data_IF_025058540566
#
_entry.id   IF_025058540566
#
_cell.length_a   1.000
_cell.length_b   1.000
_cell.length_c   1.000
_cell.angle_alpha   90.00
_cell.angle_beta   90.00
_cell.angle_gamma   90.00
#
_symmetry.space_group_name_H-M   'P 1'
#
loop_
_entity.id
_entity.type
_entity.pdbx_description
1 polymer ?
#
# COMPACT_ATOMS: atom_id res chain seq x y z
N UNK A 1 -24.68 45.65 -35.62
CA UNK A 1 -24.16 45.01 -34.11
C UNK A 1 -24.81 45.11 -33.26
N UNK A 2 -25.53 44.05 -32.36
CA UNK A 2 -26.86 44.44 -31.38
C UNK A 2 -26.13 44.58 -29.90
N UNK A 3 -26.70 45.73 -29.47
CA UNK A 3 -26.40 46.17 -28.27
C UNK A 3 -26.95 44.58 -27.26
N UNK A 4 -25.90 43.92 -26.27
CA UNK A 4 -26.47 43.27 -25.52
C UNK A 4 -26.61 44.10 -24.42
N UNK A 5 -27.55 43.86 -23.81
CA UNK A 5 -28.19 45.07 -22.52
C UNK A 5 -27.56 44.60 -21.14
N UNK A 6 -27.24 45.24 -20.98
CA UNK A 6 -26.19 45.05 -18.99
C UNK A 6 -26.97 44.29 -18.42
N UNK A 7 -28.27 44.74 -18.55
CA UNK A 7 -29.49 43.50 -17.87
C UNK A 7 -28.85 42.16 -18.13
N UNK A 8 -28.82 41.82 -19.25
CA UNK A 8 -28.45 40.22 -20.05
C UNK A 8 -27.47 39.89 -19.56
N UNK A 9 -26.06 40.66 -19.14
CA UNK A 9 -24.80 40.80 -18.77
C UNK A 9 -24.70 39.82 -17.02
N UNK A 10 -25.59 40.65 -16.52
CA UNK A 10 -25.62 40.41 -15.28
C UNK A 10 -26.67 39.48 -14.87
N UNK A 11 -27.56 39.19 -15.56
CA UNK A 11 -28.01 37.51 -15.57
C UNK A 11 -27.16 36.60 -15.62
N UNK A 12 -26.45 36.52 -16.73
CA UNK A 12 -25.30 35.93 -17.17
C UNK A 12 -24.13 35.25 -16.21
N UNK A 13 -23.84 36.49 -15.86
CA UNK A 13 -23.00 36.31 -14.50
C UNK A 13 -23.53 35.89 -13.53
N UNK A 14 -24.79 36.03 -12.70
CA UNK A 14 -25.84 35.84 -11.57
C UNK A 14 -25.60 33.65 -11.79
N UNK A 15 -26.16 33.91 -13.01
CA UNK A 15 -26.72 32.17 -13.50
C UNK A 15 -24.72 31.73 -13.39
N UNK A 16 -24.19 31.91 -14.05
CA UNK A 16 -22.88 31.61 -13.93
C UNK A 16 -22.17 31.54 -12.30
N UNK A 17 -22.69 32.29 -11.42
CA UNK A 17 -21.85 32.34 -10.42
C UNK A 17 -22.91 31.47 -9.48
N UNK A 18 -24.38 31.23 -9.63
CA UNK A 18 -24.85 30.10 -9.19
C UNK A 18 -24.58 28.40 -9.93
N UNK A 19 -24.41 27.98 -11.50
CA UNK A 19 -23.68 26.74 -11.37
C UNK A 19 -22.49 26.50 -11.42
N UNK A 20 -21.32 27.87 -11.15
CA UNK A 20 -19.95 27.35 -11.18
C UNK A 20 -20.01 27.39 -9.36
N UNK A 21 -20.54 28.03 -8.58
CA UNK A 21 -20.63 28.08 -7.14
C UNK A 21 -21.19 26.37 -6.57
N UNK A 22 -22.08 25.59 -7.60
CA UNK A 22 -22.08 24.44 -7.37
C UNK A 22 -21.34 23.33 -7.55
N UNK A 23 -20.43 23.33 -8.16
CA UNK A 23 -19.37 22.68 -8.71
C UNK A 23 -18.44 22.10 -6.91
N UNK A 24 -18.84 21.15 -6.32
CA UNK A 24 -18.05 20.62 -4.99
C UNK A 24 -17.94 21.58 -3.92
N UNK A 25 -19.26 22.17 -3.57
CA UNK A 25 -19.68 22.35 -2.00
C UNK A 25 -20.55 20.49 -1.69
N UNK A 26 -19.20 20.05 -1.16
CA UNK A 26 -20.55 18.67 -0.37
C UNK A 26 -21.11 17.84 -1.03
N UNK A 27 -20.28 17.38 -2.34
CA UNK A 27 -20.62 15.71 -2.24
C UNK A 27 -20.04 14.65 -0.70
N UNK A 28 -20.83 14.09 -0.24
CA UNK A 28 -20.90 13.66 0.99
C UNK A 28 -19.57 12.81 1.19
N UNK A 29 -18.33 13.31 1.12
CA UNK A 29 -17.16 13.05 1.50
C UNK A 29 -16.61 12.86 3.10
N UNK A 30 -16.30 11.89 3.12
CA UNK A 30 -15.80 11.46 4.71
C UNK A 30 -14.38 11.54 4.89
N UNK A 31 -13.45 12.38 4.90
CA UNK A 31 -12.11 12.60 5.34
C UNK A 31 -11.52 12.27 6.83
N UNK A 32 -10.53 11.20 6.42
CA UNK A 32 -9.61 10.78 8.02
C UNK A 32 -8.36 11.08 8.19
N UNK A 33 -7.85 11.05 8.95
CA UNK A 33 -6.17 11.56 9.08
C UNK A 33 -5.54 10.48 8.73
N UNK A 34 -4.45 10.42 8.04
CA UNK A 34 -3.27 9.12 7.49
C UNK A 34 -3.16 8.66 8.69
N UNK A 35 -2.55 9.76 10.10
CA UNK A 35 -2.11 8.82 11.06
C UNK A 35 -2.90 7.64 11.70
N UNK A 36 -4.46 7.45 11.76
CA UNK A 36 -4.92 6.80 11.98
C UNK A 36 -4.97 5.39 11.17
N UNK A 37 -3.99 5.55 10.65
CA UNK A 37 -4.34 3.97 9.70
C UNK A 37 -2.73 3.65 9.70
N UNK A 38 -2.14 2.63 9.43
CA UNK A 38 -1.30 1.32 9.20
C UNK A 38 -1.50 0.95 8.48
N UNK A 39 -0.10 0.88 7.09
CA UNK A 39 -0.23 -0.59 6.28
C UNK A 39 0.47 -0.88 6.28
N UNK A 40 0.44 -2.11 6.40
CA UNK A 40 1.40 -3.34 6.65
C UNK A 40 1.72 -4.50 5.31
N UNK A 41 2.86 -4.37 4.31
CA UNK A 41 3.05 -5.32 3.78
C UNK A 41 4.13 -6.18 4.11
N UNK A 42 3.48 -7.59 4.02
CA UNK A 42 5.26 -8.49 4.28
C UNK A 42 5.23 -8.67 2.88
N UNK A 43 6.52 -8.71 2.51
CA UNK A 43 7.30 -8.75 1.09
C UNK A 43 8.31 -10.01 1.00
N UNK A 44 8.12 -10.93 0.21
CA UNK A 44 9.08 -12.13 0.24
C UNK A 44 9.23 -12.68 -1.09
N UNK A 45 10.59 -13.17 -1.15
CA UNK A 45 10.72 -13.98 -2.51
C UNK A 45 10.08 -15.66 -2.65
N UNK A 46 9.92 -15.77 -1.28
CA UNK A 46 9.74 -17.06 -1.06
C UNK A 46 7.77 -16.95 -1.14
N UNK A 47 6.99 -18.05 -1.32
CA UNK A 47 6.04 -18.00 -1.12
C UNK A 47 5.26 -18.35 0.10
N UNK A 48 4.39 -17.27 0.64
CA UNK A 48 3.83 -17.48 1.50
C UNK A 48 1.99 -17.29 1.24
N UNK A 49 1.25 -18.22 1.71
CA UNK A 49 0.13 -18.65 1.05
C UNK A 49 -1.07 -18.15 2.08
N UNK A 50 -0.85 -17.20 3.14
CA UNK A 50 -1.68 -16.63 3.61
C UNK A 50 -0.70 -16.48 5.19
N UNK A 51 -1.47 -15.28 6.00
CA UNK A 51 -1.03 -14.31 7.18
C UNK A 51 -2.46 -13.75 7.88
N UNK A 52 -2.11 -14.18 9.36
CA UNK A 52 -3.07 -13.48 10.12
C UNK A 52 -1.79 -12.57 11.06
N UNK A 53 -2.48 -11.33 11.09
CA UNK A 53 -2.71 -10.34 11.68
C UNK A 53 -3.35 -10.09 13.47
N UNK A 54 -2.80 -9.85 14.58
CA UNK A 54 -3.13 -9.70 15.68
C UNK A 54 -2.31 -7.96 16.31
N UNK A 55 -3.51 -7.50 16.85
CA UNK A 55 -3.81 -6.17 17.59
C UNK A 55 -4.02 -6.63 19.57
N UNK A 56 -2.76 -6.58 20.15
CA UNK A 56 -3.16 -6.70 21.65
C UNK A 56 -3.93 -8.25 21.79
N UNK A 57 -3.59 -9.08 20.84
CA UNK A 57 -4.33 -10.70 21.16
C UNK A 57 -5.42 -10.55 20.22
N UNK A 58 -5.61 -9.75 19.67
CA UNK A 58 -7.27 -9.52 18.86
C UNK A 58 -6.84 -9.63 17.46
N UNK A 59 -7.41 -10.84 16.82
CA UNK A 59 -6.89 -10.84 15.32
C UNK A 59 -7.88 -9.83 14.29
N UNK A 60 -6.91 -8.80 13.40
CA UNK A 60 -7.54 -8.00 12.91
C UNK A 60 -6.89 -7.89 11.35
N UNK A 61 -6.78 -8.91 11.26
CA UNK A 61 -6.26 -9.14 9.55
C UNK A 61 -6.00 -10.76 9.29
N UNK A 62 -6.64 -10.88 8.18
CA UNK A 62 -6.67 -12.71 6.99
C UNK A 62 -6.11 -12.33 6.31
N UNK A 63 -4.94 -12.42 5.56
CA UNK A 63 -4.69 -12.30 4.54
C UNK A 63 -4.83 -13.45 4.11
N UNK A 64 -5.44 -13.41 2.82
CA UNK A 64 -5.30 -14.79 1.98
C UNK A 64 -4.89 -14.50 0.21
N UNK A 65 -5.03 -13.30 -0.22
CA UNK A 65 -5.03 -12.36 -1.12
C UNK A 65 -3.35 -12.01 -1.21
N UNK A 66 -3.19 -12.81 -2.15
CA UNK A 66 -1.38 -12.59 -2.71
C UNK A 66 -0.92 -12.24 -3.79
N UNK A 67 -0.82 -11.29 -3.66
CA UNK A 67 -0.32 -9.95 -5.27
C UNK A 67 1.28 -10.51 -5.68
N UNK A 68 1.22 -11.42 -6.53
CA UNK A 68 2.63 -11.44 -7.34
C UNK A 68 3.29 -10.34 -8.40
N UNK A 69 4.12 -9.87 -7.67
CA UNK A 69 4.80 -8.96 -8.79
C UNK A 69 6.11 -9.22 -9.58
N UNK A 70 6.37 -9.30 -10.37
CA UNK A 70 7.61 -9.95 -11.26
C UNK A 70 8.01 -8.28 -12.05
N UNK A 71 9.51 -8.45 -11.93
CA UNK A 71 9.84 -7.25 -13.06
C UNK A 71 10.51 -8.31 -14.27
N UNK A 72 9.19 -7.67 -15.04
CA UNK A 72 10.32 -8.18 -17.01
C UNK A 72 11.52 -8.10 -17.11
N UNK A 73 12.23 -8.51 -17.85
CA UNK A 73 13.47 -8.26 -18.43
C UNK A 73 13.60 -7.02 -19.03
N UNK A 74 12.55 -6.53 -19.68
CA UNK A 74 12.86 -5.47 -20.45
C UNK A 74 11.81 -4.25 -20.00
N UNK A 75 11.43 -4.30 -18.43
CA UNK A 75 10.88 -3.22 -17.86
C UNK A 75 11.90 -2.88 -16.61
N UNK A 76 12.08 -1.16 -16.32
CA UNK A 76 12.35 -1.43 -15.34
C UNK A 76 11.52 -1.43 -13.57
N UNK A 77 10.42 -1.74 -13.99
CA UNK A 77 9.64 -1.27 -13.07
C UNK A 77 8.82 -2.88 -12.97
N UNK A 78 8.73 -3.52 -11.37
CA UNK A 78 7.72 -4.52 -10.85
C UNK A 78 5.99 -4.51 -11.41
N UNK A 79 5.59 -5.26 -11.91
CA UNK A 79 4.12 -5.32 -12.58
C UNK A 79 3.16 -6.50 -11.62
N UNK A 80 2.16 -6.29 -11.51
CA UNK A 80 1.09 -7.35 -10.49
C UNK A 80 0.94 -7.91 -11.69
N UNK A 81 1.09 -8.94 -11.22
CA UNK A 81 0.69 -10.39 -12.44
C UNK A 81 -0.49 -10.59 -12.56
N UNK A 82 -1.64 -10.35 -11.55
CA UNK A 82 -2.74 -10.94 -11.46
C UNK A 82 -3.75 -9.54 -12.22
N UNK A 83 -2.77 -8.65 -12.07
CA UNK A 83 -3.94 -7.18 -12.84
C UNK A 83 -3.40 -6.72 -14.15
N UNK A 84 -2.36 -7.51 -14.77
CA UNK A 84 -1.85 -7.00 -16.23
C UNK A 84 -1.93 -8.42 -16.69
N UNK A 85 -3.33 -9.34 -17.10
CA UNK A 85 -3.79 -10.15 -17.73
C UNK A 85 -3.14 -10.67 -18.95
N UNK A 86 -2.19 -9.64 -19.85
CA UNK A 86 -1.52 -9.98 -21.13
C UNK A 86 -0.06 -9.64 -21.02
N UNK A 87 0.52 -10.31 -19.88
CA UNK A 87 2.09 -10.11 -20.29
C UNK A 87 1.99 -11.73 -21.08
N UNK A 88 2.14 -11.51 -22.54
CA UNK A 88 2.45 -12.40 -23.12
C UNK A 88 3.89 -13.00 -23.70
N UNK A 89 3.99 -14.74 -23.51
CA UNK A 89 5.19 -14.72 -23.28
C UNK A 89 6.17 -15.08 -24.08
N UNK A 90 6.52 -13.55 -24.73
CA UNK A 90 7.67 -12.99 -24.61
C UNK A 90 8.10 -11.87 -24.05
N UNK A 91 7.39 -11.49 -23.29
CA UNK A 91 7.49 -10.12 -22.18
C UNK A 91 7.28 -11.27 -20.98
N UNK A 92 7.05 -12.01 -20.63
CA UNK A 92 7.19 -12.90 -19.58
C UNK A 92 8.28 -13.67 -19.64
N UNK A 93 8.97 -13.93 -19.12
CA UNK A 93 10.76 -14.23 -18.83
C UNK A 93 10.35 -15.74 -18.65
N UNK A 94 11.10 -16.42 -19.70
CA UNK A 94 10.96 -17.79 -19.89
C UNK A 94 10.79 -18.93 -18.79
N UNK A 95 11.09 -18.16 -17.54
CA UNK A 95 11.04 -19.26 -16.42
C UNK A 95 10.66 -18.30 -14.71
N UNK A 96 10.30 -18.85 -14.19
CA UNK A 96 10.28 -17.90 -12.71
C UNK A 96 11.57 -18.05 -11.91
N UNK A 97 12.66 -18.95 -12.43
CA UNK A 97 14.08 -18.49 -12.84
C UNK A 97 15.03 -17.89 -12.76
N UNK A 98 14.14 -17.30 -13.87
CA UNK A 98 14.75 -16.23 -14.56
C UNK A 98 14.43 -14.49 -14.37
N UNK A 99 13.47 -14.27 -13.36
CA UNK A 99 12.84 -13.18 -12.86
C UNK A 99 12.73 -12.64 -11.73
N UNK A 100 13.32 -12.08 -11.37
CA UNK A 100 13.16 -11.22 -10.05
C UNK A 100 11.42 -11.29 -9.86
N UNK A 101 11.06 -12.04 -8.60
CA UNK A 101 9.64 -12.16 -8.30
C UNK A 101 9.78 -11.78 -6.79
N UNK A 102 8.47 -11.22 -6.51
CA UNK A 102 7.80 -10.57 -5.33
C UNK A 102 6.63 -11.05 -4.21
N UNK A 103 6.22 -11.61 -3.50
CA UNK A 103 4.97 -11.77 -2.72
C UNK A 103 4.77 -10.67 -2.09
N UNK A 104 3.34 -10.12 -2.07
CA UNK A 104 2.69 -9.35 -1.19
C UNK A 104 1.90 -9.59 -0.45
N UNK A 105 1.80 -9.64 0.64
CA UNK A 105 0.50 -9.70 1.55
C UNK A 105 0.76 -8.28 2.45
N UNK A 106 -0.64 -7.53 1.99
CA UNK A 106 -0.88 -6.35 2.38
C UNK A 106 -2.43 -6.51 3.44
N UNK A 107 -2.10 -5.50 4.70
CA UNK A 107 -3.39 -5.56 5.33
C UNK A 107 -3.34 -3.94 5.75
N UNK A 108 -4.26 -3.30 5.61
CA UNK A 108 -4.73 -1.89 5.79
C UNK A 108 -5.54 -1.80 7.23
N UNK A 109 -4.87 -1.21 8.14
CA UNK A 109 -5.44 -1.11 9.21
C UNK A 109 -5.77 0.41 9.42
N UNK A 110 -7.40 0.87 9.84
CA UNK A 110 -7.78 2.15 10.15
C UNK A 110 -7.99 1.71 11.85
N UNK A 111 -7.55 2.69 12.60
CA UNK A 111 -7.77 2.89 14.08
C UNK A 111 -8.72 1.94 14.32
N UNK A 112 -8.23 0.55 15.45
CA UNK A 112 -9.19 -0.29 15.54
C UNK A 112 -10.34 0.89 16.62
N UNK A 113 -11.56 -0.42 16.22
CA UNK A 113 -12.71 0.41 16.84
C UNK A 113 -12.84 0.61 18.41
N UNK A 114 -11.73 0.01 18.84
CA UNK A 114 -11.13 0.01 20.40
C UNK A 114 -9.82 0.56 20.87
N UNK A 115 -9.90 2.05 20.21
CA UNK A 115 -9.41 3.45 21.15
C UNK A 115 -7.61 2.97 21.40
N UNK A 116 -7.08 1.86 20.35
CA UNK A 116 -5.56 1.59 20.47
C UNK A 116 -5.02 2.78 19.89
N UNK A 117 -3.90 3.61 21.25
CA UNK A 117 -3.39 4.63 20.62
C UNK A 117 -2.47 3.94 19.49
N UNK A 118 -2.30 4.07 17.94
CA UNK A 118 -1.12 3.93 17.20
C UNK A 118 -0.04 4.27 17.45
N UNK A 119 0.72 4.77 19.05
CA UNK A 119 1.43 5.22 19.22
C UNK A 119 2.27 4.07 19.98
N UNK A 120 2.95 3.38 19.30
CA UNK A 120 3.80 2.32 19.98
C UNK A 120 2.88 0.61 20.26
N UNK A 121 2.60 0.51 19.01
CA UNK A 121 1.41 -0.61 18.86
C UNK A 121 2.65 -2.35 18.69
N UNK A 122 2.19 -2.87 19.36
CA UNK A 122 3.17 -4.49 18.76
C UNK A 122 1.77 -4.97 18.03
N UNK A 123 2.53 -5.49 16.75
CA UNK A 123 1.64 -6.49 15.73
C UNK A 123 1.99 -7.58 16.26
N UNK A 124 1.66 -8.79 16.34
CA UNK A 124 2.01 -9.73 15.98
C UNK A 124 1.40 -10.68 14.98
N UNK A 125 1.94 -10.86 14.22
CA UNK A 125 1.82 -11.81 12.94
C UNK A 125 2.09 -13.40 12.64
N UNK A 126 1.40 -14.14 12.16
CA UNK A 126 1.19 -15.81 12.02
C UNK A 126 1.50 -15.99 10.26
N UNK A 127 2.50 -15.81 9.86
CA UNK A 127 2.69 -16.37 8.27
C UNK A 127 2.12 -17.79 8.19
N UNK A 128 1.87 -17.86 7.11
CA UNK A 128 1.93 -19.68 6.56
C UNK A 128 2.62 -19.96 5.04
N UNK A 129 3.22 -20.97 4.97
CA UNK A 129 4.24 -21.64 4.24
C UNK A 129 3.71 -22.95 3.73
N UNK A 130 3.34 -23.07 2.48
CA UNK A 130 2.90 -24.36 1.82
C UNK A 130 2.12 -25.42 2.37
N UNK A 131 2.51 -26.51 1.83
CA UNK A 131 1.72 -28.01 2.58
C UNK A 131 2.43 -28.20 3.60
N UNK A 132 4.09 -28.08 4.28
CA UNK A 132 4.47 -28.22 5.17
C UNK A 132 4.43 -26.79 6.12
N UNK A 133 2.93 -26.61 6.57
CA UNK A 133 2.56 -25.54 7.15
C UNK A 133 3.57 -25.17 8.36
N UNK A 134 4.23 -23.83 7.53
CA UNK A 134 5.72 -23.01 8.95
C UNK A 134 4.65 -21.96 9.14
N UNK A 135 4.84 -22.13 10.73
CA UNK A 135 3.61 -21.13 11.48
C UNK A 135 5.03 -20.57 11.70
N UNK A 136 4.71 -19.17 11.45
CA UNK A 136 6.13 -18.04 12.10
C UNK A 136 5.53 -16.58 12.75
N UNK A 137 5.27 -17.24 14.00
CA UNK A 137 4.93 -16.27 14.63
C UNK A 137 6.02 -14.76 14.72
N UNK A 138 5.66 -13.46 14.52
CA UNK A 138 6.59 -12.34 14.43
C UNK A 138 6.13 -10.90 15.35
N UNK A 139 6.24 -10.35 16.09
CA UNK A 139 6.09 -9.17 16.57
C UNK A 139 7.19 -7.86 16.45
N UNK A 140 6.20 -7.00 15.66
CA UNK A 140 6.95 -5.80 15.18
C UNK A 140 6.41 -4.30 16.06
N UNK A 141 7.21 -3.45 15.61
CA UNK A 141 6.43 -2.00 16.53
C UNK A 141 5.96 -1.31 15.22
N UNK A 142 4.14 -1.31 15.31
CA UNK A 142 3.74 -0.25 14.33
C UNK A 142 3.39 0.98 14.78
N UNK A 143 3.57 2.42 14.41
CA UNK A 143 3.30 3.55 14.36
C UNK A 143 2.41 4.16 13.55
N UNK A 144 1.42 4.41 13.67
CA UNK A 144 0.35 4.95 12.87
C UNK A 144 1.08 6.42 11.84
N UNK A 145 0.25 6.55 10.24
CA UNK A 145 0.97 7.02 9.45
C UNK A 145 2.08 6.83 8.72
N UNK A 146 2.19 5.10 8.80
CA UNK A 146 3.20 4.79 8.23
C UNK A 146 2.51 3.45 7.09
N UNK A 147 3.46 3.51 6.12
CA UNK A 147 3.56 2.67 5.56
C UNK A 147 4.47 1.34 5.97
N UNK A 148 4.60 0.16 6.29
CA UNK A 148 5.41 -1.08 7.19
C UNK A 148 5.81 -2.09 6.20
N UNK A 149 7.11 -2.50 5.87
CA UNK A 149 7.55 -3.71 5.11
C UNK A 149 7.99 -4.28 6.23
N UNK A 150 7.56 -5.44 5.51
CA UNK A 150 8.07 -6.38 6.77
C UNK A 150 8.62 -7.75 5.71
N UNK A 151 10.37 -7.55 5.65
CA UNK A 151 10.78 -8.39 4.73
C UNK A 151 11.48 -9.66 5.53
N UNK A 152 11.93 -10.85 4.73
CA UNK A 152 12.49 -11.81 5.23
C UNK A 152 13.93 -11.36 5.57
N UNK A 153 14.77 -11.78 6.42
CA UNK A 153 16.35 -11.39 6.57
C UNK A 153 16.91 -11.72 5.49
N UNK A 154 16.60 -12.70 4.62
CA UNK A 154 17.46 -13.85 3.96
C UNK A 154 17.05 -12.77 2.45
N UNK A 155 16.13 -12.07 2.44
CA UNK A 155 15.52 -11.18 1.42
C UNK A 155 16.01 -9.81 1.33
N UNK A 156 16.79 -9.42 2.62
CA UNK A 156 17.03 -8.21 2.76
C UNK A 156 18.13 -7.40 1.94
N UNK A 157 18.78 -8.53 1.79
CA UNK A 157 20.22 -8.16 0.60
C UNK A 157 19.55 -7.51 -0.96
N UNK A 158 18.65 -7.84 -1.35
CA UNK A 158 17.91 -7.61 -2.60
C UNK A 158 17.40 -6.08 -2.25
N UNK A 159 16.14 -6.34 -1.46
CA UNK A 159 15.48 -4.96 -1.09
C UNK A 159 16.67 -3.65 -0.82
N UNK A 160 17.53 -4.37 0.23
CA UNK A 160 18.33 -3.03 0.92
C UNK A 160 19.43 -2.94 -0.39
N UNK A 161 19.69 -3.71 -1.65
CA UNK A 161 20.83 -3.42 -2.43
C UNK A 161 20.19 -1.98 -3.45
N UNK A 162 18.97 -1.80 -3.36
CA UNK A 162 18.55 -0.61 -3.70
C UNK A 162 18.44 -1.08 -5.43
N UNK A 163 18.28 -2.12 -6.06
CA UNK A 163 18.67 -2.37 -7.70
C UNK A 163 17.32 -3.17 -7.38
N UNK A 164 16.34 -3.18 -6.69
CA UNK A 164 14.35 -3.66 -7.10
C UNK A 164 13.66 -3.59 -6.10
N UNK A 165 12.62 -2.37 -6.72
CA UNK A 165 11.75 -2.25 -5.64
C UNK A 165 9.82 -2.76 -6.33
N UNK A 166 9.53 -3.39 -5.72
CA UNK A 166 8.38 -4.55 -5.83
C UNK A 166 6.87 -3.80 -5.93
N UNK A 167 7.64 -2.69 -5.17
CA UNK A 167 6.38 -1.79 -5.01
C UNK A 167 5.72 -0.65 -6.39
N UNK A 168 4.71 -0.41 -6.62
CA UNK A 168 3.93 0.07 -8.06
C UNK A 168 4.86 1.59 -8.06
N UNK A 169 5.24 1.68 -9.38
CA UNK A 169 5.30 3.27 -9.48
C UNK A 169 5.28 4.35 -9.63
N UNK A 170 3.45 4.30 -8.92
CA UNK A 170 3.06 5.46 -8.85
C UNK A 170 2.25 5.52 -7.97
N UNK A 171 2.76 4.64 -6.59
CA UNK A 171 2.54 5.16 -5.50
C UNK A 171 3.98 6.35 -4.78
N UNK A 172 3.66 6.75 -3.84
CA UNK A 172 4.97 7.50 -3.21
C UNK A 172 5.68 6.21 -2.38
N UNK A 173 5.35 5.30 -2.31
CA UNK A 173 6.17 4.33 -2.13
C UNK A 173 6.94 3.84 -3.52
N UNK A 174 6.85 3.93 -4.17
CA UNK A 174 7.83 3.44 -5.27
C UNK A 174 9.66 4.08 -5.15
N UNK A 175 9.76 5.06 -3.99
CA UNK A 175 11.02 5.20 -3.36
C UNK A 175 11.33 4.22 -2.17
N UNK A 176 10.25 3.35 -1.98
CA UNK A 176 10.53 2.88 -0.67
C UNK A 176 11.93 2.48 -0.36
N UNK A 177 12.38 1.76 -0.53
CA UNK A 177 13.59 1.55 0.06
C UNK A 177 14.86 2.23 0.29
N UNK A 178 14.64 3.22 -0.24
CA UNK A 178 15.69 4.74 -0.46
C UNK A 178 15.02 5.66 0.36
N UNK A 179 13.42 6.17 0.32
CA UNK A 179 13.07 7.09 1.30
C UNK A 179 12.47 6.01 3.12
N UNK A 180 12.88 4.66 2.89
CA UNK A 180 12.38 4.23 4.12
C UNK A 180 13.57 3.84 5.28
N UNK A 181 13.16 4.27 6.88
CA UNK A 181 14.10 3.86 7.82
C UNK A 181 13.86 2.65 8.22
N UNK A 182 15.08 1.92 8.48
CA UNK A 182 15.03 0.92 8.75
C UNK A 182 14.80 0.71 9.87
N UNK A 183 14.30 -0.17 10.75
CA UNK A 183 13.92 0.11 12.06
C UNK A 183 14.78 -0.88 12.75
N UNK A 184 14.43 -2.49 12.65
CA UNK A 184 15.50 -3.15 12.74
C UNK A 184 14.96 -4.80 11.95
N UNK A 185 15.12 -5.71 12.92
CA UNK A 185 15.01 -7.21 12.24
C UNK A 185 14.65 -8.24 13.80
N UNK A 186 13.06 -8.96 13.35
CA UNK A 186 12.75 -9.63 14.36
C UNK A 186 12.64 -10.82 13.62
N UNK A 187 13.01 -11.60 14.71
CA UNK A 187 12.44 -13.34 14.66
C UNK A 187 12.84 -13.73 12.96
N UNK A 188 14.24 -13.01 12.38
CA UNK A 188 14.27 -13.71 10.93
C UNK A 188 13.75 -12.27 10.06
N UNK A 189 12.85 -11.80 10.25
CA UNK A 189 12.29 -10.74 9.62
C UNK A 189 12.33 -9.56 9.63
N UNK A 190 13.13 -8.41 8.68
CA UNK A 190 13.15 -6.95 9.03
C UNK A 190 12.32 -6.13 8.56
N UNK A 191 12.45 -4.96 9.66
CA UNK A 191 11.35 -3.95 9.47
C UNK A 191 11.53 -2.60 8.90
N UNK A 192 10.85 -2.38 7.55
CA UNK A 192 11.77 -0.95 7.12
C UNK A 192 9.85 0.12 7.31
N UNK A 193 10.07 1.42 7.33
CA UNK A 193 9.26 2.30 7.62
C UNK A 193 8.95 3.37 6.66
N UNK A 194 8.04 3.73 6.02
CA UNK A 194 7.94 4.75 5.14
C UNK A 194 6.94 5.40 5.83
N UNK A 195 6.67 6.87 6.19
CA UNK A 195 5.99 7.76 6.19
C UNK A 195 5.27 8.14 5.23
N UNK A 196 3.27 7.52 5.58
CA UNK A 196 2.21 8.34 4.58
C UNK A 196 2.79 9.96 3.99
N UNK A 197 2.56 10.17 2.94
CA UNK A 197 2.49 11.38 1.98
C UNK A 197 1.84 12.04 2.35
N UNK A 198 0.07 11.38 2.14
CA UNK A 198 -1.22 12.26 2.28
C UNK A 198 -0.95 12.36 3.97
N UNK A 199 -2.08 13.49 3.88
CA UNK A 199 -2.34 13.92 5.44
C UNK A 199 -3.72 13.19 5.21
N UNK A 200 -4.82 13.03 4.87
CA UNK A 200 -6.09 12.69 4.97
C UNK A 200 -6.30 11.74 3.78
N UNK A 201 -7.25 10.62 3.86
CA UNK A 201 -8.07 9.87 3.05
C UNK A 201 -9.17 10.02 2.91
N UNK A 202 -10.05 10.39 1.88
CA UNK A 202 -11.08 11.30 2.17
C UNK A 202 -12.10 9.81 0.89
N UNK A 203 -13.06 9.22 1.55
CA UNK A 203 -13.73 8.67 0.93
C UNK A 203 -15.34 8.96 0.62
N UNK A 204 -15.78 9.09 -0.18
CA UNK A 204 -17.47 8.83 -1.12
C UNK A 204 -17.98 8.22 0.36
N UNK A 205 -19.29 8.61 1.14
CA UNK A 205 -19.79 7.88 1.98
C UNK A 205 -20.79 6.74 1.46
#
# INVERSE_FOLDING_TARGET
MQKISKIFLVLITAICGIFLGCYYDGADVECFDTKEYISIHILSTTKIDSADMYLSGEQVCHIKRVYTFVKPANEMYFSDKDLHKVLTGEDLCDSLEECPSWYDLGCYLRKPPNKIRTQDTLVSMHLFEGLQRKEQNITIPAIGGNNINVISEQDTAIWFGYKDNPMIPFSGDFRAPASSNRVGCYDGYCVAKLPIEDKEYCYDK
#
